data_IF_132821569625
#
_entry.id   IF_132821569625
#
_cell.length_a   1.000
_cell.length_b   1.000
_cell.length_c   1.000
_cell.angle_alpha   90.00
_cell.angle_beta   90.00
_cell.angle_gamma   90.00
#
_symmetry.space_group_name_H-M   'P 1'
#
loop_
_entity.id
_entity.type
_entity.pdbx_description
1 polymer ?
#
# COMPACT_ATOMS: atom_id res chain seq x y z
N UNK A 1 -7.58 -34.56 54.23
CA UNK A 1 -6.64 -34.34 53.48
C UNK A 1 -7.09 -34.81 51.78
N UNK A 2 -7.52 -33.74 51.11
CA UNK A 2 -8.21 -33.34 50.07
C UNK A 2 -6.89 -33.22 48.92
N UNK A 3 -6.78 -34.15 47.96
CA UNK A 3 -6.04 -34.85 46.86
C UNK A 3 -6.92 -33.58 45.35
N UNK A 4 -5.87 -32.64 45.17
CA UNK A 4 -6.25 -31.82 43.94
C UNK A 4 -5.58 -32.44 42.99
N UNK A 5 -6.63 -32.61 42.08
CA UNK A 5 -6.23 -33.50 40.58
C UNK A 5 -6.46 -32.11 39.80
N UNK A 6 -4.80 -31.97 39.18
CA UNK A 6 -4.34 -31.02 38.22
C UNK A 6 -4.97 -31.63 36.82
N UNK A 7 -5.84 -30.82 36.19
CA UNK A 7 -5.93 -31.51 34.79
C UNK A 7 -4.92 -30.36 34.01
N UNK A 8 -4.41 -31.54 33.21
CA UNK A 8 -3.01 -30.98 32.17
C UNK A 8 -3.82 -30.84 30.44
N UNK A 9 -4.18 -29.46 30.38
CA UNK A 9 -5.04 -29.19 29.15
C UNK A 9 -3.96 -29.43 28.19
N UNK A 10 -3.70 -30.60 27.14
CA UNK A 10 -3.14 -30.65 26.15
C UNK A 10 -3.66 -29.68 25.23
N UNK A 11 -3.13 -28.60 24.57
CA UNK A 11 -3.57 -27.80 23.51
C UNK A 11 -2.87 -28.37 22.35
N UNK A 12 -3.70 -29.34 21.79
CA UNK A 12 -3.39 -29.94 20.31
C UNK A 12 -3.31 -28.67 19.22
N UNK A 13 -1.50 -28.25 19.08
CA UNK A 13 -1.74 -27.32 17.77
C UNK A 13 -2.19 -28.04 16.31
N UNK A 14 -3.29 -27.59 16.14
CA UNK A 14 -3.55 -28.06 14.68
C UNK A 14 -2.42 -27.34 13.75
N UNK A 15 -1.86 -27.78 13.00
CA UNK A 15 -1.01 -27.43 11.94
C UNK A 15 -2.02 -26.63 10.98
N UNK A 16 -2.36 -25.13 10.65
CA UNK A 16 -2.96 -25.12 9.50
C UNK A 16 -1.97 -25.29 8.02
N UNK A 17 -3.09 -25.12 6.77
CA UNK A 17 -2.10 -25.90 5.82
C UNK A 17 -1.05 -24.54 5.27
N UNK A 18 -0.58 -24.86 4.49
CA UNK A 18 0.61 -24.05 3.74
C UNK A 18 -0.07 -24.69 2.73
N UNK A 19 -0.62 -23.23 1.27
CA UNK A 19 0.71 -21.93 1.34
C UNK A 19 -0.02 -20.95 0.73
N UNK A 20 -0.56 -20.11 1.61
CA UNK A 20 -0.60 -18.66 1.04
C UNK A 20 0.58 -18.54 0.47
N UNK A 21 0.87 -18.38 -1.00
CA UNK A 21 2.02 -18.10 -1.82
C UNK A 21 2.59 -17.13 -1.05
N UNK A 22 4.43 -17.09 -1.22
CA UNK A 22 5.60 -16.36 -0.76
C UNK A 22 5.02 -15.05 -0.96
N UNK A 23 5.42 -13.37 0.06
CA UNK A 23 5.46 -12.28 -0.75
C UNK A 23 6.79 -12.36 -1.98
N UNK A 24 6.59 -11.89 -2.89
CA UNK A 24 7.90 -11.82 -3.37
C UNK A 24 7.68 -10.51 -4.32
N UNK A 25 8.47 -10.14 -5.05
CA UNK A 25 9.07 -8.73 -6.19
C UNK A 25 9.08 -7.63 -5.34
N UNK A 26 9.85 -7.39 -4.16
CA UNK A 26 9.83 -6.46 -3.08
C UNK A 26 10.70 -5.33 -3.36
N UNK A 27 10.40 -4.34 -3.72
CA UNK A 27 11.18 -3.09 -4.48
C UNK A 27 11.20 -2.00 -3.60
N UNK A 28 11.79 -1.63 -3.05
CA UNK A 28 11.94 -0.48 -2.42
C UNK A 28 12.51 1.19 -3.55
N UNK A 29 11.83 1.86 -3.72
CA UNK A 29 12.16 3.20 -4.07
C UNK A 29 12.08 4.27 -3.23
N UNK A 30 13.04 5.49 -3.18
CA UNK A 30 13.14 6.71 -2.47
C UNK A 30 13.05 7.62 -3.04
N UNK A 31 12.32 8.88 -2.82
CA UNK A 31 12.25 10.20 -3.92
C UNK A 31 12.02 11.28 -2.59
N UNK A 32 12.51 12.14 -2.45
CA UNK A 32 12.42 13.44 -1.44
C UNK A 32 12.05 12.85 -0.45
N UNK A 33 12.74 12.03 0.41
CA UNK A 33 12.40 11.60 1.46
C UNK A 33 11.11 10.73 1.87
N UNK A 34 10.78 10.57 1.04
CA UNK A 34 9.98 9.16 0.79
C UNK A 34 10.50 7.73 0.56
N UNK A 35 10.25 6.87 0.84
CA UNK A 35 10.92 5.34 0.51
C UNK A 35 9.35 4.75 0.04
N UNK A 36 9.06 4.54 -0.92
CA UNK A 36 8.11 3.68 -1.31
C UNK A 36 8.41 2.30 -1.42
N UNK A 37 7.79 1.33 -1.01
CA UNK A 37 7.93 -0.25 -0.63
C UNK A 37 6.27 -0.74 -1.87
N UNK A 38 7.07 -1.65 -2.82
CA UNK A 38 6.24 -2.13 -3.45
C UNK A 38 6.71 -3.33 -3.18
N UNK A 39 5.59 -4.59 -3.22
CA UNK A 39 5.83 -5.81 -3.53
C UNK A 39 4.45 -7.18 -3.95
N UNK A 40 4.19 -8.20 -4.49
CA UNK A 40 3.23 -8.72 -4.33
C UNK A 40 2.87 -9.64 -3.34
N UNK A 41 1.35 -9.43 -2.93
CA UNK A 41 0.87 -9.75 -2.01
C UNK A 41 0.78 -11.95 -1.99
N UNK A 42 0.93 -12.17 -1.11
CA UNK A 42 0.54 -13.69 -0.65
C UNK A 42 -1.09 -13.75 -1.83
N UNK A 43 -1.09 -14.89 -2.65
CA UNK A 43 -2.51 -14.95 -2.47
C UNK A 43 -2.79 -16.01 -1.70
N UNK A 44 -4.12 -15.47 -0.73
CA UNK A 44 -4.96 -15.95 0.42
C UNK A 44 -6.50 -16.00 -0.61
N UNK A 45 -6.59 -15.30 -1.26
CA UNK A 45 -7.88 -16.08 -2.65
C UNK A 45 -7.25 -15.63 -3.80
N UNK A 46 -8.47 -16.08 -4.29
CA UNK A 46 -8.24 -15.91 -6.21
C UNK A 46 -8.79 -14.25 -6.46
N UNK A 47 -8.17 -13.59 -7.34
CA UNK A 47 -8.56 -12.36 -7.29
C UNK A 47 -9.32 -11.91 -8.69
N UNK A 48 -10.79 -12.09 -8.56
CA UNK A 48 -11.23 -11.59 -9.40
C UNK A 48 -11.05 -9.90 -10.83
N UNK A 49 -11.25 -10.46 -11.76
CA UNK A 49 -11.51 -9.37 -13.08
C UNK A 49 -12.27 -8.22 -12.01
N UNK A 50 -12.02 -7.51 -11.40
CA UNK A 50 -12.83 -6.38 -10.57
C UNK A 50 -13.02 -5.23 -12.17
N UNK A 51 -14.53 -5.06 -12.18
CA UNK A 51 -15.18 -4.37 -12.95
C UNK A 51 -15.84 -2.68 -12.45
N UNK A 52 -15.41 -2.45 -11.20
CA UNK A 52 -15.89 -1.64 -10.54
C UNK A 52 -15.38 -1.24 -9.21
N UNK A 53 -15.27 -0.11 -8.55
CA UNK A 53 -15.05 0.16 -7.41
C UNK A 53 -15.72 -0.70 -6.21
N UNK A 54 -16.82 -0.92 -5.93
CA UNK A 54 -17.33 -1.45 -5.10
C UNK A 54 -17.63 -2.72 -5.26
N UNK A 55 -16.96 -3.50 -6.40
CA UNK A 55 -16.58 -4.71 -6.62
C UNK A 55 -15.28 -5.18 -5.24
N UNK A 56 -14.35 -4.31 -5.73
CA UNK A 56 -13.07 -4.33 -5.17
C UNK A 56 -13.43 -3.64 -3.55
N UNK A 57 -14.46 -3.28 -3.28
CA UNK A 57 -14.57 -2.62 -1.61
C UNK A 57 -15.64 -3.93 -1.15
N UNK A 58 -16.48 -4.35 -1.80
CA UNK A 58 -16.95 -5.85 -1.36
C UNK A 58 -16.44 -6.97 -1.11
N UNK A 59 -14.87 -6.97 -1.75
CA UNK A 59 -13.91 -7.96 -1.97
C UNK A 59 -13.37 -7.70 -0.80
N UNK A 60 -12.79 -7.07 -1.11
CA UNK A 60 -11.72 -6.33 0.29
C UNK A 60 -12.58 -6.69 1.81
N UNK A 61 -13.89 -6.28 1.73
CA UNK A 61 -14.35 -6.84 3.50
C UNK A 61 -14.85 -7.76 3.56
N UNK A 62 -14.89 -8.89 2.35
CA UNK A 62 -14.97 -10.13 2.52
C UNK A 62 -14.05 -10.58 2.91
N UNK A 63 -13.19 -10.28 2.28
CA UNK A 63 -11.51 -10.77 2.79
C UNK A 63 -11.08 -10.74 4.15
N UNK A 64 -11.44 -9.36 4.55
CA UNK A 64 -10.94 -8.83 6.22
C UNK A 64 -12.14 -9.75 7.00
N UNK A 65 -13.31 -10.20 6.50
CA UNK A 65 -13.66 -10.62 7.51
C UNK A 65 -13.59 -11.99 7.36
N UNK A 66 -13.04 -12.95 6.51
CA UNK A 66 -12.71 -14.48 6.49
C UNK A 66 -11.16 -14.79 7.21
N UNK A 67 -10.11 -13.60 6.85
CA UNK A 67 -9.05 -12.67 7.07
C UNK A 67 -8.23 -12.40 8.24
N UNK A 68 -9.72 -12.41 9.24
CA UNK A 68 -9.14 -11.72 10.15
C UNK A 68 -7.64 -11.12 11.11
N UNK A 69 -7.53 -9.55 10.88
CA UNK A 69 -6.33 -9.50 11.33
C UNK A 69 -4.82 -9.55 10.15
N UNK A 70 -5.08 -10.37 9.21
CA UNK A 70 -4.53 -10.16 8.34
C UNK A 70 -3.83 -8.90 7.61
N UNK A 71 -3.00 -8.88 7.22
CA UNK A 71 -1.76 -7.99 6.57
C UNK A 71 -0.65 -7.32 6.98
N UNK A 72 0.60 -6.96 6.82
CA UNK A 72 2.14 -6.97 6.52
C UNK A 72 2.40 -5.96 7.46
N UNK A 73 3.76 -6.26 8.05
CA UNK A 73 4.60 -5.76 8.81
C UNK A 73 5.87 -5.30 7.72
N UNK A 74 6.49 -3.95 7.74
CA UNK A 74 7.55 -2.90 6.93
C UNK A 74 8.28 -3.14 7.94
N UNK A 75 9.80 -3.83 7.28
CA UNK A 75 10.81 -3.59 8.77
C UNK A 75 11.55 -3.05 7.53
N UNK A 76 12.89 -2.51 8.14
CA UNK A 76 13.73 -1.64 8.00
C UNK A 76 15.36 -2.07 8.66
N UNK A 77 16.21 -2.19 8.06
CA UNK A 77 17.71 -2.62 8.27
C UNK A 77 18.68 -1.96 7.63
N UNK A 78 19.56 -1.41 8.32
CA UNK A 78 20.81 -0.41 8.10
C UNK A 78 22.14 -1.44 7.16
N UNK A 79 22.00 -2.74 7.44
CA UNK A 79 22.22 -3.92 6.90
C UNK A 79 21.50 -4.88 6.35
N UNK A 80 22.01 -5.61 5.33
CA UNK A 80 21.21 -6.88 4.46
C UNK A 80 20.41 -7.55 5.11
N UNK A 81 18.73 -7.52 4.66
CA UNK A 81 18.34 -8.79 5.91
C UNK A 81 18.26 -9.82 4.87
N UNK A 82 18.24 -10.63 5.45
CA UNK A 82 17.42 -12.59 5.41
C UNK A 82 16.80 -12.84 6.39
N UNK A 83 16.41 -13.63 5.51
CA UNK A 83 15.25 -14.80 6.40
C UNK A 83 15.92 -14.83 7.53
N UNK A 84 17.29 -15.31 7.97
CA UNK A 84 18.11 -15.35 9.79
C UNK A 84 17.51 -14.51 9.88
N UNK A 85 17.63 -13.05 9.88
CA UNK A 85 17.93 -11.23 10.73
C UNK A 85 16.69 -10.93 10.51
N UNK A 86 15.29 -11.06 9.80
CA UNK A 86 14.51 -10.40 9.68
C UNK A 86 13.62 -10.14 11.46
N UNK A 87 14.26 -10.85 12.08
CA UNK A 87 13.34 -10.67 13.52
C UNK A 87 13.81 -9.33 13.71
N UNK A 88 15.29 -9.18 13.67
CA UNK A 88 15.96 -7.87 14.28
C UNK A 88 16.17 -7.00 13.59
N UNK A 89 15.14 -6.99 12.56
CA UNK A 89 15.16 -5.31 11.95
C UNK A 89 13.64 -5.11 12.42
N UNK A 90 13.99 -3.43 12.33
CA UNK A 90 12.79 -2.56 13.08
C UNK A 90 11.37 -2.06 11.73
N UNK A 91 10.35 -2.81 12.60
CA UNK A 91 9.29 -2.41 12.28
C UNK A 91 8.86 -1.19 12.10
N UNK A 92 8.70 -0.90 11.19
CA UNK A 92 8.88 0.93 10.34
C UNK A 92 7.06 1.10 10.30
N UNK A 93 6.45 0.07 9.86
CA UNK A 93 5.30 0.50 9.58
C UNK A 93 4.19 -0.64 9.50
N UNK A 94 3.09 -0.53 9.18
CA UNK A 94 1.67 -1.78 8.92
C UNK A 94 1.17 -1.35 7.89
N UNK A 95 0.08 -2.41 7.25
CA UNK A 95 -0.67 -1.92 5.95
C UNK A 95 -1.29 -3.42 5.86
N UNK A 96 -2.72 -3.13 5.37
CA UNK A 96 -3.31 -4.48 4.70
C UNK A 96 -3.29 -4.74 3.56
N UNK A 97 -4.32 -5.84 2.92
CA UNK A 97 -3.96 -6.35 1.53
C UNK A 97 -4.89 -4.93 1.17
N UNK A 98 -4.69 -5.17 -0.40
CA UNK A 98 -4.84 -4.16 -1.46
C UNK A 98 -4.73 -3.16 -1.19
N UNK A 99 -3.75 -2.53 -0.76
CA UNK A 99 -3.20 -1.31 -0.72
C UNK A 99 -2.46 -0.57 -2.07
N UNK A 100 -2.77 -1.11 -3.24
CA UNK A 100 -2.48 -0.46 -4.36
C UNK A 100 -3.97 -0.22 -4.81
N UNK A 101 -4.82 -0.22 -4.32
CA UNK A 101 -6.54 0.15 -4.80
C UNK A 101 -6.70 1.85 -4.40
N UNK A 102 -6.64 2.48 -5.24
CA UNK A 102 -7.04 4.02 -5.04
C UNK A 102 -8.68 4.15 -4.36
N UNK A 103 -9.13 3.80 -3.29
CA UNK A 103 -10.12 4.08 -2.56
C UNK A 103 -10.92 5.24 -2.25
N UNK A 104 -9.94 6.53 -2.22
CA UNK A 104 -10.12 7.66 -1.90
C UNK A 104 -9.80 8.56 -3.01
N UNK A 105 -9.76 8.51 -4.11
CA UNK A 105 -10.43 8.71 -5.23
C UNK A 105 -11.55 9.09 -5.78
N UNK A 106 -12.35 10.15 -5.94
CA UNK A 106 -13.74 10.33 -5.93
C UNK A 106 -13.72 11.42 -6.90
N UNK A 107 -13.95 11.25 -7.99
CA UNK A 107 -13.94 11.98 -9.41
C UNK A 107 -15.25 11.24 -10.33
N UNK A 108 -16.42 10.21 -9.63
CA UNK A 108 -17.15 10.54 -10.94
C UNK A 108 -18.40 11.00 -9.63
N UNK A 109 -19.19 12.05 -9.47
CA UNK A 109 -19.89 12.47 -9.32
C UNK A 109 -20.81 11.64 -10.61
N UNK A 110 -21.19 10.45 -10.30
CA UNK A 110 -22.50 9.71 -11.07
C UNK A 110 -22.42 7.94 -11.42
N UNK A 111 -21.84 7.63 -9.97
CA UNK A 111 -22.34 6.10 -9.50
C UNK A 111 -21.32 5.16 -10.54
N UNK A 112 -19.78 5.00 -10.12
CA UNK A 112 -19.28 3.69 -10.06
C UNK A 112 -19.29 2.84 -11.42
N UNK A 113 -19.53 3.66 -12.63
CA UNK A 113 -19.36 2.81 -13.34
C UNK A 113 -18.14 2.72 -14.46
N UNK A 114 -16.98 2.89 -13.68
CA UNK A 114 -15.54 2.71 -14.15
C UNK A 114 -14.78 1.63 -13.62
N UNK A 115 -13.71 0.85 -14.74
CA UNK A 115 -12.54 0.09 -13.93
C UNK A 115 -11.78 0.50 -12.50
N UNK A 116 -11.77 0.07 -11.19
CA UNK A 116 -11.36 0.68 -9.98
C UNK A 116 -9.60 1.33 -10.67
N UNK A 117 -9.48 2.12 -10.15
CA UNK A 117 -7.89 2.91 -10.22
C UNK A 117 -7.22 2.39 -9.05
N UNK A 118 -5.91 1.89 -9.86
CA UNK A 118 -4.55 1.28 -8.73
C UNK A 118 -4.08 2.74 -8.77
N UNK A 119 -3.14 2.82 -7.81
CA UNK A 119 -1.77 3.57 -7.98
C UNK A 119 -0.78 3.29 -8.63
N UNK A 120 -0.31 4.60 -8.88
CA UNK A 120 1.49 4.64 -10.23
C UNK A 120 2.30 4.62 -9.11
N UNK A 121 3.40 4.39 -8.72
CA UNK A 121 4.76 4.69 -8.50
C UNK A 121 5.78 5.43 -9.08
N UNK A 122 5.00 5.75 -10.35
CA UNK A 122 6.21 6.90 -10.77
C UNK A 122 5.38 7.92 -11.75
N UNK A 123 5.70 8.70 -11.97
CA UNK A 123 4.73 10.16 -12.72
C UNK A 123 4.79 9.36 -13.75
N UNK A 124 2.88 9.48 -14.40
CA UNK A 124 2.12 9.40 -14.90
C UNK A 124 2.03 7.74 -15.72
N UNK A 125 2.99 6.93 -14.77
CA UNK A 125 3.60 5.37 -15.14
C UNK A 125 2.22 4.26 -15.57
N UNK A 126 2.79 3.34 -15.16
CA UNK A 126 1.74 2.10 -15.85
C UNK A 126 0.76 2.07 -13.78
N UNK A 127 -0.48 1.53 -14.07
CA UNK A 127 -0.97 1.23 -12.60
C UNK A 127 -0.46 -0.27 -12.20
N UNK A 128 -0.97 -0.08 -10.88
CA UNK A 128 0.10 -0.83 -10.06
C UNK A 128 -0.79 -2.73 -10.37
N UNK A 129 0.01 -3.36 -10.39
CA UNK A 129 -1.04 -4.31 -10.73
C UNK A 129 -2.34 -5.17 -9.83
N UNK A 130 -3.19 -5.84 -10.40
CA UNK A 130 -3.80 -6.48 -9.14
C UNK A 130 -3.04 -7.58 -7.78
N UNK A 131 -3.01 -7.61 -7.19
CA UNK A 131 -2.28 -8.30 -6.16
C UNK A 131 -1.06 -7.55 -5.48
N UNK A 132 -0.70 -6.72 -6.03
CA UNK A 132 -0.02 -6.10 -6.07
C UNK A 132 0.11 -5.02 -4.20
N UNK A 133 0.71 -4.97 -3.03
CA UNK A 133 0.93 -3.82 -2.20
C UNK A 133 1.25 -3.01 -2.46
N UNK A 134 1.37 -1.74 -1.84
CA UNK A 134 2.03 -0.39 -1.85
C UNK A 134 2.28 0.23 0.02
N UNK A 135 3.15 0.41 0.29
CA UNK A 135 3.49 1.63 1.60
C UNK A 135 4.62 2.58 1.01
N UNK A 136 3.96 3.37 1.81
CA UNK A 136 5.24 4.65 2.03
C UNK A 136 5.59 4.76 3.70
N UNK A 137 7.30 5.05 3.57
CA UNK A 137 7.28 5.34 4.88
C UNK A 137 8.59 6.45 4.49
N UNK A 138 8.15 7.94 5.23
CA UNK A 138 9.27 8.49 5.80
C UNK A 138 10.50 8.25 6.95
N UNK A 139 12.26 8.15 6.74
CA UNK A 139 12.50 7.74 7.54
C UNK A 139 12.96 8.92 8.07
N UNK A 140 12.94 8.80 9.40
CA UNK A 140 13.48 9.76 10.87
C UNK A 140 15.13 9.97 10.64
N UNK A 141 15.81 9.52 9.54
CA UNK A 141 17.31 9.16 9.64
C UNK A 141 17.53 9.12 8.23
N UNK A 142 18.32 9.88 7.35
CA UNK A 142 19.27 9.40 6.36
C UNK A 142 20.10 8.73 6.60
N UNK A 143 20.11 7.59 5.00
CA UNK A 143 21.22 6.60 5.12
C UNK A 143 20.81 5.25 4.38
N UNK A 144 21.62 4.39 4.31
CA UNK A 144 21.35 3.82 3.24
C UNK A 144 20.17 1.87 4.18
N UNK A 145 19.40 1.96 3.85
CA UNK A 145 18.30 0.80 4.47
C UNK A 145 17.81 0.24 3.02
N UNK A 146 17.60 -1.49 3.88
CA UNK A 146 17.32 -2.74 3.19
C UNK A 146 15.60 -2.90 3.96
N UNK A 147 14.57 -3.49 3.20
CA UNK A 147 13.40 -3.16 3.30
C UNK A 147 13.11 -4.98 3.40
N UNK A 148 12.53 -5.18 4.13
CA UNK A 148 11.85 -6.55 4.32
C UNK A 148 10.12 -6.29 4.11
N UNK A 149 9.27 -7.42 3.90
CA UNK A 149 7.62 -7.34 4.09
C UNK A 149 7.39 -8.48 4.51
N UNK A 150 6.91 -8.37 5.41
CA UNK A 150 6.55 -9.96 6.38
C UNK A 150 4.90 -9.91 6.11
N UNK A 151 4.35 -11.41 5.97
CA UNK A 151 2.74 -11.21 6.07
C UNK A 151 2.39 -11.74 7.83
N UNK A 152 1.43 -10.90 7.95
CA UNK A 152 0.43 -11.58 9.39
C UNK A 152 -0.72 -12.38 8.97
N UNK A 153 -0.75 -13.46 9.15
CA UNK A 153 -2.18 -14.24 9.14
C UNK A 153 -2.54 -15.14 9.89
N UNK A 154 -4.07 -15.47 10.67
CA UNK A 154 -3.68 -16.38 11.29
C UNK A 154 -3.44 -16.22 12.70
N UNK A 155 -3.09 -14.78 13.40
CA UNK A 155 -1.88 -14.78 14.58
C UNK A 155 -0.70 -15.27 14.08
N UNK A 156 -0.07 -15.53 13.20
CA UNK A 156 1.50 -15.51 13.16
C UNK A 156 1.58 -14.56 11.73
N UNK A 157 3.64 -14.49 11.91
CA UNK A 157 3.69 -13.97 10.78
C UNK A 157 4.96 -14.66 10.60
N UNK A 158 5.20 -14.97 8.90
CA UNK A 158 5.65 -16.18 8.30
C UNK A 158 6.44 -15.51 6.97
N UNK A 159 5.88 -15.51 5.92
CA UNK A 159 6.07 -15.27 4.93
C UNK A 159 6.99 -14.18 5.03
N UNK A 160 8.49 -14.28 4.24
CA UNK A 160 9.08 -12.75 4.28
C UNK A 160 9.45 -12.65 2.62
N UNK A 161 8.94 -10.98 2.13
CA UNK A 161 10.18 -10.84 1.27
C UNK A 161 10.97 -9.90 1.15
N UNK A 162 12.37 -9.62 0.94
CA UNK A 162 13.30 -8.93 1.00
C UNK A 162 13.61 -8.06 0.15
N UNK A 163 13.80 -6.68 0.08
CA UNK A 163 14.33 -5.79 -1.15
C UNK A 163 15.75 -6.23 -1.48
N UNK A 164 16.13 -6.46 -3.00
CA UNK A 164 17.58 -6.97 -3.68
C UNK A 164 18.20 -6.30 -3.44
N UNK A 165 18.54 -4.54 -3.10
CA UNK A 165 19.32 -3.71 -3.02
C UNK A 165 18.90 -2.56 -1.77
N UNK A 166 19.72 -2.00 -1.05
CA UNK A 166 19.30 -1.62 -0.43
C UNK A 166 19.60 0.11 -1.02
N UNK A 167 18.39 0.87 -0.70
CA UNK A 167 17.99 2.43 -1.04
C UNK A 167 18.60 3.27 -0.02
N UNK A 168 18.94 4.36 -0.66
CA UNK A 168 19.65 5.80 -0.30
C UNK A 168 18.81 6.52 0.43
N UNK A 169 18.32 6.74 1.25
CA UNK A 169 17.51 7.35 1.57
C UNK A 169 17.98 8.95 2.80
N UNK A 170 16.99 10.20 2.15
CA UNK A 170 16.72 11.68 2.56
C UNK A 170 15.48 11.34 3.43
N UNK A 171 16.06 12.45 4.39
CA UNK A 171 15.20 13.01 5.31
C UNK A 171 13.99 13.92 4.50
N UNK A 172 12.24 13.55 4.82
CA UNK A 172 11.71 14.43 4.30
C UNK A 172 10.18 13.95 4.03
N UNK A 173 9.53 15.08 2.91
CA UNK A 173 7.70 14.57 3.07
C UNK A 173 7.58 13.75 2.08
N UNK A 174 8.64 13.23 0.89
CA UNK A 174 8.08 12.85 -0.50
C UNK A 174 7.33 14.12 -1.33
N UNK A 175 7.78 13.79 -2.50
CA UNK A 175 7.03 14.23 -3.50
C UNK A 175 5.66 13.78 -3.63
N UNK A 176 4.67 14.34 -4.42
CA UNK A 176 3.21 13.70 -5.23
C UNK A 176 4.00 13.26 -6.52
N UNK A 177 3.48 11.95 -6.48
CA UNK A 177 3.27 11.46 -7.78
C UNK A 177 2.41 11.29 -8.42
N UNK A 178 2.49 11.93 -9.50
CA UNK A 178 1.19 11.97 -10.92
C UNK A 178 0.95 10.69 -11.13
N UNK A 179 -0.94 10.67 -10.98
CA UNK A 179 -0.80 9.63 -11.56
C UNK A 179 -1.73 9.78 -12.91
N UNK A 180 -2.31 10.83 -13.22
CA UNK A 180 -2.32 10.91 -14.46
C UNK A 180 -2.98 12.54 -14.59
N UNK A 181 -3.43 12.37 -16.02
CA UNK A 181 -4.00 13.50 -16.61
C UNK A 181 -4.94 13.80 -17.31
N UNK A 182 -5.75 14.34 -17.20
CA UNK A 182 -7.32 14.94 -17.60
C UNK A 182 -6.93 15.89 -18.50
N UNK A 183 -7.57 16.06 -19.88
CA UNK A 183 -8.13 17.06 -20.81
C UNK A 183 -9.58 17.24 -21.04
N UNK A 184 -9.52 17.91 -20.06
CA UNK A 184 -11.83 18.14 -19.43
C UNK A 184 -12.27 18.94 -21.24
N UNK A 185 -13.54 19.06 -21.45
CA UNK A 185 -14.21 19.20 -22.61
C UNK A 185 -14.04 21.29 -21.99
N UNK A 186 -13.37 21.42 -22.99
CA UNK A 186 -13.77 23.41 -22.69
C UNK A 186 -14.98 24.18 -23.07
N UNK A 187 -15.84 23.25 -23.57
CA UNK A 187 -17.07 24.08 -22.88
C UNK A 187 -17.84 23.61 -21.92
N UNK A 188 -16.96 22.39 -21.07
CA UNK A 188 -17.62 22.26 -19.55
C UNK A 188 -17.22 22.82 -18.66
N UNK A 189 -15.49 23.26 -18.82
CA UNK A 189 -14.94 23.88 -18.16
C UNK A 189 -14.66 22.75 -17.15
N UNK A 190 -13.46 23.71 -15.82
CA UNK A 190 -13.64 22.86 -14.36
C UNK A 190 -14.48 24.42 -13.63
N UNK A 191 -14.88 23.79 -12.44
CA UNK A 191 -15.77 24.93 -11.37
C UNK A 191 -16.38 26.18 -12.23
N UNK A 192 -15.82 27.70 -12.02
CA UNK A 192 -15.88 28.39 -13.08
C UNK A 192 -15.34 29.15 -14.07
N UNK A 193 -14.15 28.33 -14.26
CA UNK A 193 -13.19 28.66 -15.34
C UNK A 193 -13.85 27.73 -16.77
N UNK A 194 -14.17 28.42 -17.73
CA UNK A 194 -14.24 27.92 -19.11
C UNK A 194 -12.93 28.21 -20.00
N UNK A 195 -12.78 27.38 -20.78
CA UNK A 195 -11.82 27.29 -21.96
C UNK A 195 -10.80 25.89 -21.32
N UNK A 196 -9.59 25.75 -22.23
CA UNK A 196 -9.02 25.06 -22.31
C UNK A 196 -7.90 24.85 -21.44
N UNK A 197 -7.83 23.59 -20.71
CA UNK A 197 -7.01 23.42 -19.42
C UNK A 197 -6.76 21.95 -19.37
N UNK A 198 -5.61 21.51 -18.75
CA UNK A 198 -5.28 20.30 -17.71
C UNK A 198 -5.28 20.47 -16.43
N UNK A 199 -5.98 18.94 -16.18
CA UNK A 199 -6.03 18.93 -15.01
C UNK A 199 -5.27 17.55 -14.73
N UNK A 200 -4.23 18.01 -13.63
CA UNK A 200 -2.96 17.18 -13.37
C UNK A 200 -3.37 16.21 -11.60
N UNK A 201 -3.39 14.92 -11.89
CA UNK A 201 -3.78 14.47 -10.69
C UNK A 201 -2.72 13.69 -10.11
N UNK A 202 -2.24 14.20 -9.02
CA UNK A 202 -1.45 13.55 -7.98
C UNK A 202 -1.49 13.03 -6.54
N UNK A 203 -0.84 11.85 -6.27
CA UNK A 203 -1.16 11.07 -5.39
C UNK A 203 0.10 11.67 -4.29
N UNK A 204 -0.12 11.89 -2.82
CA UNK A 204 1.08 11.63 -2.05
C UNK A 204 0.87 11.07 -1.20
N UNK A 205 1.85 10.02 -0.35
CA UNK A 205 1.44 9.37 0.47
C UNK A 205 1.50 9.99 1.94
N UNK A 206 1.02 10.64 2.68
CA UNK A 206 1.05 11.59 3.87
C UNK A 206 1.40 10.86 5.15
N UNK A 207 2.23 11.50 5.90
CA UNK A 207 2.09 11.23 7.28
C UNK A 207 2.38 12.50 8.04
N UNK A 208 2.96 12.85 9.28
CA UNK A 208 2.66 13.57 10.14
C UNK A 208 3.48 14.67 9.27
N UNK A 209 3.52 16.32 9.78
CA UNK A 209 2.71 16.88 10.12
C UNK A 209 0.95 16.55 9.50
N UNK A 210 1.04 16.71 7.90
CA UNK A 210 0.02 16.31 7.74
C UNK A 210 -1.40 15.50 7.45
N UNK A 211 -0.79 14.34 8.08
CA UNK A 211 -1.61 13.33 8.76
C UNK A 211 -1.52 12.67 9.58
N UNK A 212 -2.49 12.41 10.42
CA UNK A 212 -2.62 11.71 11.95
C UNK A 212 -2.06 9.68 11.44
N UNK A 213 -2.18 9.72 10.29
CA UNK A 213 -1.88 8.53 9.96
C UNK A 213 -0.38 8.48 9.22
N UNK A 214 0.43 7.51 9.30
CA UNK A 214 1.43 7.45 8.09
C UNK A 214 1.58 6.66 7.19
N UNK A 215 2.09 6.97 5.81
CA UNK A 215 1.38 6.25 4.97
C UNK A 215 0.03 6.42 4.13
N UNK A 216 -0.74 7.59 4.48
CA UNK A 216 -1.96 7.81 3.89
C UNK A 216 -2.03 8.70 2.90
N UNK A 217 -2.42 8.21 1.36
CA UNK A 217 -2.74 8.55 0.48
C UNK A 217 -3.72 9.70 -0.15
N UNK A 218 -3.26 10.75 0.06
CA UNK A 218 -3.93 11.79 -0.35
C UNK A 218 -3.78 12.31 -1.89
N UNK A 219 -4.84 12.29 -2.63
CA UNK A 219 -5.16 12.80 -3.82
C UNK A 219 -5.21 14.78 -4.10
N UNK A 220 -3.87 15.20 -4.82
CA UNK A 220 -4.07 16.78 -5.33
C UNK A 220 -4.81 16.61 -6.42
N UNK A 221 -5.39 17.56 -6.95
CA UNK A 221 -5.68 17.92 -8.23
C UNK A 221 -4.75 19.53 -8.72
N UNK A 222 -4.48 20.00 -9.74
CA UNK A 222 -4.07 20.98 -10.21
C UNK A 222 -4.60 20.69 -11.40
N UNK A 223 -5.45 22.19 -11.37
CA UNK A 223 -5.82 22.97 -12.77
C UNK A 223 -5.21 24.17 -13.37
N UNK A 224 -4.79 23.70 -14.35
CA UNK A 224 -3.77 24.32 -15.22
C UNK A 224 -4.45 25.01 -16.78
N UNK A 225 -4.79 26.49 -16.70
CA UNK A 225 -5.40 27.14 -18.37
C UNK A 225 -4.62 26.73 -19.08
N UNK A 226 -4.72 26.48 -19.94
CA UNK A 226 -3.52 26.51 -21.48
C UNK A 226 -3.93 27.68 -22.43
N UNK A 227 -4.78 28.81 -21.92
CA UNK A 227 -4.69 30.12 -22.43
C UNK A 227 -4.88 30.97 -21.62
N UNK A 228 -4.11 31.77 -21.51
CA UNK A 228 -4.38 33.29 -20.76
C UNK A 228 -5.47 33.88 -20.94
N UNK A 229 -5.95 34.75 -19.74
CA UNK A 229 -7.04 35.38 -20.06
C UNK A 229 -7.13 36.26 -20.57
#
# INVERSE_FOLDING_TARGET
MNRMLSAVILATWALAPPAAGAITGVKATHRAGQTLIVFTEPKLEELSAFKSESEVSAFRRAFLKRHPGAGFRIRRSSRPITAKNVAEAEVVGRCGFFTAFNSTYRQKRGGGKGAPIRYRVTDAGEQLPWGTGVYAHNPAKAGKAWYAVTVVAGGKEDLVGVSGRPVTETVGVGDPILQWIERPDPKKGWHFRRGKMVRLIYTRWESHPHSNRPSNPIDYLVAIPLEPK
#
